data_IF_090267290995
#
_entry.id   IF_090267290995
#
_cell.length_a   1.000
_cell.length_b   1.000
_cell.length_c   1.000
_cell.angle_alpha   90.00
_cell.angle_beta   90.00
_cell.angle_gamma   90.00
#
_symmetry.space_group_name_H-M   'P 1'
#
loop_
_entity.id
_entity.type
_entity.pdbx_description
1 polymer ?
#
# COMPACT_ATOMS: atom_id res chain seq x y z
N UNK A 1 -31.41 62.31 -67.49
CA UNK A 1 -29.65 62.11 -66.54
C UNK A 1 -30.31 60.52 -65.59
N UNK A 2 -29.90 59.65 -66.00
CA UNK A 2 -30.17 58.43 -65.41
C UNK A 2 -28.89 58.24 -63.88
N UNK A 3 -30.18 57.37 -63.08
CA UNK A 3 -30.01 57.25 -61.68
C UNK A 3 -28.78 56.18 -61.38
N UNK A 4 -28.08 56.65 -60.34
CA UNK A 4 -27.16 54.70 -59.93
C UNK A 4 -27.86 54.71 -59.23
N UNK A 5 -28.01 52.93 -59.20
CA UNK A 5 -28.95 52.10 -58.80
C UNK A 5 -28.03 51.79 -57.24
N UNK A 6 -28.99 51.84 -56.17
CA UNK A 6 -29.16 51.28 -55.28
C UNK A 6 -28.13 49.97 -54.96
N UNK A 7 -27.30 49.43 -54.79
CA UNK A 7 -26.68 48.33 -55.28
C UNK A 7 -27.12 47.10 -53.37
N UNK A 8 -28.26 46.71 -53.81
CA UNK A 8 -29.17 45.54 -52.64
C UNK A 8 -28.12 44.85 -52.86
N UNK A 9 -27.05 44.50 -52.23
CA UNK A 9 -26.64 43.40 -51.16
C UNK A 9 -27.74 42.72 -50.81
N UNK A 10 -27.07 41.17 -51.50
CA UNK A 10 -28.47 40.04 -51.56
C UNK A 10 -28.22 39.34 -50.18
N UNK A 11 -29.80 38.99 -49.65
CA UNK A 11 -29.67 38.19 -48.26
C UNK A 11 -29.71 36.79 -48.02
N UNK A 12 -29.37 36.22 -49.59
CA UNK A 12 -29.07 35.13 -49.23
C UNK A 12 -27.63 34.57 -48.94
N UNK A 13 -26.79 35.52 -49.86
CA UNK A 13 -25.28 34.67 -49.06
C UNK A 13 -25.09 35.16 -48.24
N UNK A 14 -25.46 35.64 -47.24
CA UNK A 14 -25.46 36.34 -45.82
C UNK A 14 -25.91 34.75 -45.29
N UNK A 15 -27.34 34.53 -45.44
CA UNK A 15 -27.97 33.37 -45.02
C UNK A 15 -27.52 31.62 -45.35
N UNK A 16 -26.82 31.72 -46.27
CA UNK A 16 -26.15 30.71 -46.61
C UNK A 16 -24.78 30.45 -46.33
N UNK A 17 -24.13 31.45 -45.65
CA UNK A 17 -22.94 31.71 -44.63
C UNK A 17 -22.96 31.32 -43.00
N UNK A 18 -24.24 31.73 -43.10
CA UNK A 18 -24.84 31.51 -41.79
C UNK A 18 -24.97 29.73 -41.66
N UNK A 19 -25.82 29.26 -42.58
CA UNK A 19 -25.87 27.83 -42.34
C UNK A 19 -24.67 27.36 -42.67
N UNK A 20 -23.74 27.56 -43.02
CA UNK A 20 -22.74 26.92 -42.77
C UNK A 20 -22.00 26.76 -41.52
N UNK A 21 -21.66 28.20 -40.80
CA UNK A 21 -21.09 28.07 -39.72
C UNK A 21 -22.05 27.21 -38.27
N UNK A 22 -23.36 27.40 -38.54
CA UNK A 22 -24.25 26.50 -37.57
C UNK A 22 -23.76 25.16 -37.88
N UNK A 23 -23.33 24.52 -39.40
CA UNK A 23 -23.54 23.29 -39.82
C UNK A 23 -21.93 22.70 -38.48
N UNK A 24 -20.91 23.79 -39.01
CA UNK A 24 -19.58 23.88 -38.55
C UNK A 24 -19.39 23.62 -36.87
N UNK A 25 -20.51 24.50 -36.60
CA UNK A 25 -20.54 24.65 -34.97
C UNK A 25 -21.49 23.40 -34.31
N UNK A 26 -22.30 23.02 -34.92
CA UNK A 26 -22.27 21.53 -34.36
C UNK A 26 -21.96 20.37 -34.73
N UNK A 27 -20.91 20.35 -35.50
CA UNK A 27 -19.80 19.45 -35.61
C UNK A 27 -19.43 19.57 -34.85
N UNK A 28 -18.23 20.30 -34.53
CA UNK A 28 -17.56 21.11 -33.10
C UNK A 28 -18.10 20.72 -32.21
N UNK A 29 -19.16 20.89 -31.89
CA UNK A 29 -20.00 20.36 -30.61
C UNK A 29 -19.91 18.98 -30.20
N UNK A 30 -20.44 18.12 -31.10
CA UNK A 30 -20.48 16.53 -31.24
C UNK A 30 -18.78 16.11 -31.15
N UNK A 31 -17.75 16.85 -31.62
CA UNK A 31 -16.63 16.57 -31.19
C UNK A 31 -16.37 16.39 -30.04
N UNK A 32 -16.75 17.60 -29.48
CA UNK A 32 -16.34 17.95 -27.70
C UNK A 32 -17.00 16.97 -26.95
N UNK A 33 -18.43 16.83 -27.15
CA UNK A 33 -18.97 15.82 -26.66
C UNK A 33 -18.52 14.35 -26.67
N UNK A 34 -17.79 14.27 -27.48
CA UNK A 34 -17.64 12.78 -27.76
C UNK A 34 -16.34 12.62 -26.91
N UNK A 35 -15.08 13.97 -27.16
CA UNK A 35 -13.89 13.81 -26.27
C UNK A 35 -14.09 13.84 -24.71
N UNK A 36 -15.02 14.56 -24.29
CA UNK A 36 -15.92 14.90 -23.35
C UNK A 36 -16.31 13.71 -22.27
N UNK A 37 -16.92 12.63 -23.09
CA UNK A 37 -17.30 10.95 -22.39
C UNK A 37 -16.38 10.38 -22.55
N UNK A 38 -15.25 10.51 -23.64
CA UNK A 38 -13.90 9.59 -23.54
C UNK A 38 -12.82 10.06 -22.24
N UNK A 39 -12.99 11.41 -22.16
CA UNK A 39 -12.66 11.49 -20.52
C UNK A 39 -12.82 10.71 -19.40
N UNK A 40 -14.22 11.02 -19.22
CA UNK A 40 -14.75 10.64 -18.13
C UNK A 40 -14.63 9.10 -17.97
N UNK A 41 -14.72 8.72 -18.91
CA UNK A 41 -14.50 6.88 -18.87
C UNK A 41 -13.11 6.51 -18.42
N UNK A 42 -12.24 7.18 -19.03
CA UNK A 42 -10.73 7.27 -18.28
C UNK A 42 -10.42 7.39 -16.84
N UNK A 43 -11.29 8.73 -16.87
CA UNK A 43 -10.74 8.69 -15.49
C UNK A 43 -11.88 7.48 -14.19
N UNK A 44 -12.94 7.46 -14.93
CA UNK A 44 -13.65 6.22 -14.04
C UNK A 44 -12.69 5.44 -13.96
N UNK A 45 -12.26 4.42 -14.92
CA UNK A 45 -11.25 3.52 -15.63
C UNK A 45 -9.82 3.71 -14.50
N UNK A 46 -9.28 5.15 -14.32
CA UNK A 46 -7.66 5.22 -13.55
C UNK A 46 -8.83 4.57 -12.03
N UNK A 47 -9.98 5.61 -11.43
CA UNK A 47 -10.31 5.88 -10.17
C UNK A 47 -10.65 3.84 -9.64
N UNK A 48 -10.93 3.55 -10.58
CA UNK A 48 -11.44 2.57 -10.40
C UNK A 48 -9.95 1.05 -10.54
N UNK A 49 -9.27 1.52 -11.01
CA UNK A 49 -7.62 0.83 -10.94
C UNK A 49 -7.28 1.27 -9.37
N UNK A 50 -6.75 2.54 -9.15
CA UNK A 50 -6.59 3.22 -8.02
C UNK A 50 -7.34 2.72 -6.87
N UNK A 51 -9.25 2.41 -6.86
CA UNK A 51 -9.33 1.76 -5.41
C UNK A 51 -9.57 0.67 -5.70
N UNK A 52 -9.38 -0.33 -6.75
CA UNK A 52 -8.63 -1.86 -6.66
C UNK A 52 -7.59 -2.36 -5.39
N UNK A 53 -6.25 -1.07 -5.74
CA UNK A 53 -4.97 -1.13 -5.56
C UNK A 53 -5.07 -0.85 -3.89
N UNK A 54 -5.93 0.02 -3.51
CA UNK A 54 -6.45 0.51 -2.05
C UNK A 54 -7.36 -0.74 -1.60
N UNK A 55 -8.23 -0.80 -2.25
CA UNK A 55 -8.79 -2.60 -2.00
C UNK A 55 -7.88 -3.87 -1.01
N UNK A 56 -7.12 -4.23 -2.41
CA UNK A 56 -6.09 -5.39 -2.05
C UNK A 56 -5.06 -5.01 -0.31
N UNK A 57 -5.13 -3.40 -0.40
CA UNK A 57 -4.09 -3.50 0.87
C UNK A 57 -4.91 -3.20 2.02
N UNK A 58 -5.87 -2.23 1.88
CA UNK A 58 -6.73 -1.67 3.15
C UNK A 58 -8.33 -2.58 3.32
N UNK A 59 -8.93 -3.16 2.37
CA UNK A 59 -10.27 -3.78 2.08
C UNK A 59 -10.17 -4.93 3.01
N UNK A 60 -11.80 -5.02 3.38
CA UNK A 60 -12.13 -6.28 4.33
C UNK A 60 -11.49 -7.29 4.34
N UNK A 61 -11.31 -7.69 2.79
CA UNK A 61 -11.09 -9.29 2.18
C UNK A 61 -9.31 -9.54 1.76
N UNK A 62 -8.77 -8.42 2.33
CA UNK A 62 -7.47 -8.18 1.41
C UNK A 62 -6.01 -9.51 2.06
N UNK A 63 -6.15 -10.12 0.88
CA UNK A 63 -5.52 -11.82 1.20
C UNK A 63 -3.38 -11.68 1.48
N UNK A 64 -3.44 -12.51 2.59
CA UNK A 64 -2.34 -12.89 3.04
C UNK A 64 -1.05 -11.53 3.43
N UNK A 65 -1.54 -9.95 3.36
CA UNK A 65 -1.38 -8.78 3.67
C UNK A 65 -2.03 -8.01 4.40
N UNK A 66 -3.11 -8.49 4.82
CA UNK A 66 -3.95 -7.73 5.84
C UNK A 66 -3.34 -5.90 6.15
N UNK A 67 -3.84 -5.02 5.97
CA UNK A 67 -3.83 -4.01 6.50
C UNK A 67 -3.22 -4.18 8.43
N UNK A 68 -4.18 -4.96 8.89
CA UNK A 68 -3.91 -5.50 10.18
C UNK A 68 -2.77 -6.14 10.32
N UNK A 69 -2.36 -6.78 9.45
CA UNK A 69 -0.92 -7.25 10.12
C UNK A 69 0.29 -6.70 9.56
N UNK A 70 -0.32 -5.90 9.03
CA UNK A 70 0.93 -4.51 9.04
C UNK A 70 0.91 -3.30 10.10
N UNK A 71 0.00 -2.99 10.39
CA UNK A 71 -0.16 -2.25 11.69
C UNK A 71 0.29 -2.93 12.60
N UNK A 72 -0.23 -4.07 13.22
CA UNK A 72 0.51 -5.23 14.07
C UNK A 72 1.98 -5.29 14.38
N UNK A 73 3.03 -5.29 12.69
CA UNK A 73 4.21 -5.46 12.46
C UNK A 73 4.85 -3.86 13.06
N UNK A 74 4.45 -2.81 12.53
CA UNK A 74 4.45 -1.56 12.57
C UNK A 74 4.34 -0.92 14.43
N UNK A 75 3.58 -1.70 14.86
CA UNK A 75 3.49 -1.50 15.50
C UNK A 75 4.12 -2.72 17.51
N UNK A 76 4.65 -3.43 16.65
CA UNK A 76 5.49 -4.49 17.04
C UNK A 76 6.82 -4.01 17.26
N UNK A 77 7.54 -2.88 15.92
CA UNK A 77 8.89 -2.29 15.82
C UNK A 77 8.84 -1.22 16.79
N UNK A 78 7.73 -0.10 16.46
CA UNK A 78 7.22 0.96 17.38
C UNK A 78 7.56 1.14 19.01
N UNK A 79 6.80 -0.70 19.16
CA UNK A 79 6.62 -0.95 21.16
C UNK A 79 8.22 -1.48 21.02
N UNK A 80 8.95 -2.20 20.31
CA UNK A 80 10.54 -2.77 20.74
C UNK A 80 11.11 -2.21 22.12
N UNK A 81 11.03 -2.37 23.26
CA UNK A 81 11.91 -2.41 24.51
C UNK A 81 13.58 -2.67 24.01
N UNK A 82 13.95 -1.67 25.39
CA UNK A 82 15.79 -2.16 25.78
C UNK A 82 16.51 -1.93 24.49
N UNK A 83 17.22 -2.86 24.48
CA UNK A 83 18.08 -2.58 22.74
C UNK A 83 17.97 -1.77 21.79
N UNK A 84 16.85 -2.61 21.13
CA UNK A 84 16.78 -1.83 19.54
C UNK A 84 15.79 -0.66 19.55
N UNK A 85 15.55 -0.17 20.80
CA UNK A 85 15.39 0.97 20.73
C UNK A 85 16.40 2.51 20.99
N UNK A 86 17.10 1.72 21.70
CA UNK A 86 18.61 2.73 21.69
C UNK A 86 19.24 2.79 20.66
N UNK A 87 19.37 1.74 19.35
CA UNK A 87 19.74 1.33 18.48
C UNK A 87 19.30 1.87 17.25
N UNK A 88 17.72 2.22 17.36
CA UNK A 88 17.09 3.01 16.19
C UNK A 88 16.10 4.09 16.68
N UNK A 89 16.49 4.79 17.19
CA UNK A 89 15.29 5.89 17.36
C UNK A 89 14.59 6.88 16.33
N UNK A 90 15.90 6.67 15.13
CA UNK A 90 14.93 7.88 14.14
C UNK A 90 14.17 7.40 13.47
N UNK A 91 14.56 5.67 13.38
CA UNK A 91 13.46 4.63 12.46
C UNK A 91 12.04 4.09 13.16
N UNK A 92 12.31 4.02 14.44
CA UNK A 92 11.15 4.13 15.30
C UNK A 92 10.15 5.26 15.00
N UNK A 93 10.90 6.52 15.38
CA UNK A 93 10.00 7.93 15.18
C UNK A 93 9.29 8.02 13.75
N UNK A 94 9.66 7.46 12.72
CA UNK A 94 9.04 7.33 11.38
C UNK A 94 8.16 6.40 11.28
N UNK A 95 8.02 4.66 11.92
CA UNK A 95 7.16 4.08 12.28
C UNK A 95 5.91 4.53 12.83
N UNK A 96 6.28 5.20 13.80
CA UNK A 96 5.47 5.91 14.55
C UNK A 96 4.36 7.19 13.80
N UNK A 97 5.43 7.28 13.08
CA UNK A 97 4.22 8.17 12.24
C UNK A 97 3.77 7.91 11.13
N UNK A 98 4.12 6.77 10.28
CA UNK A 98 3.44 6.10 9.51
C UNK A 98 2.20 5.03 9.88
N UNK A 99 2.21 5.00 11.14
CA UNK A 99 1.65 4.55 12.18
C UNK A 99 0.42 5.20 12.73
N UNK A 100 0.62 6.78 12.49
CA UNK A 100 -0.81 7.36 13.09
C UNK A 100 -0.98 8.07 11.85
N UNK A 101 -0.64 7.86 10.80
CA UNK A 101 -0.92 8.29 9.20
C UNK A 101 -2.30 7.48 9.27
N UNK A 102 -1.82 6.02 8.63
CA UNK A 102 -2.33 4.90 8.81
C UNK A 102 -4.11 4.85 9.87
N UNK A 103 -3.64 4.93 10.74
CA UNK A 103 -4.96 4.99 11.50
C UNK A 103 -5.76 5.96 11.53
N UNK A 104 -5.20 7.35 11.29
CA UNK A 104 -6.44 8.35 10.48
C UNK A 104 -6.80 8.01 9.06
N UNK A 105 -6.00 7.38 8.58
CA UNK A 105 -6.78 6.64 7.04
C UNK A 105 -7.94 5.50 7.54
N UNK A 106 -7.79 4.76 8.62
CA UNK A 106 -8.99 3.75 8.81
C UNK A 106 -9.88 4.50 9.39
N UNK A 107 -9.74 5.53 10.83
CA UNK A 107 -10.58 6.37 11.43
C UNK A 107 -11.74 6.91 10.81
N UNK A 108 -11.28 6.95 9.48
CA UNK A 108 -11.73 8.22 8.32
C UNK A 108 -13.18 8.04 8.13
N UNK A 109 -14.69 8.49 8.41
CA UNK A 109 -15.76 8.17 8.03
C UNK A 109 -16.02 7.32 6.41
N UNK A 110 -16.49 6.18 6.11
CA UNK A 110 -16.41 5.58 5.05
C UNK A 110 -17.48 6.77 4.28
N UNK A 111 -16.73 7.55 3.57
CA UNK A 111 -16.74 8.09 2.22
C UNK A 111 -15.45 7.72 1.23
N UNK A 112 -15.46 6.70 0.63
CA UNK A 112 -14.46 6.46 -0.22
C UNK A 112 -13.50 7.32 -0.45
N UNK A 113 -12.22 7.36 0.06
CA UNK A 113 -11.19 8.12 -0.55
C UNK A 113 -11.30 8.52 -1.83
N UNK A 114 -11.29 9.80 -1.93
CA UNK A 114 -11.26 10.33 -3.27
C UNK A 114 -9.84 10.17 -4.12
N UNK A 115 -10.20 9.10 -4.50
CA UNK A 115 -8.94 8.69 -5.98
C UNK A 115 -8.54 9.78 -7.00
N UNK A 116 -9.61 10.47 -7.00
CA UNK A 116 -9.18 11.99 -7.92
C UNK A 116 -7.96 12.67 -7.19
N UNK A 117 -7.39 12.86 -5.69
CA UNK A 117 -6.58 13.29 -5.31
C UNK A 117 -5.06 12.26 -4.88
N UNK A 118 -5.27 11.12 -5.42
CA UNK A 118 -4.11 9.85 -4.68
C UNK A 118 -4.19 9.63 -5.65
N UNK A 119 -2.21 9.81 -6.13
CA UNK A 119 -1.52 9.24 -7.43
C UNK A 119 -1.33 7.95 -7.24
N UNK A 120 -0.79 7.36 -8.49
CA UNK A 120 -0.67 6.01 -8.32
C UNK A 120 0.83 5.74 -7.79
N UNK A 121 1.58 6.70 -7.39
CA UNK A 121 2.97 6.39 -6.98
C UNK A 121 2.94 7.14 -5.34
N UNK A 122 1.80 7.57 -4.61
CA UNK A 122 1.60 7.39 -3.13
C UNK A 122 0.76 5.87 -3.05
N UNK A 123 -0.27 4.95 -4.27
CA UNK A 123 -0.51 3.92 -3.97
C UNK A 123 0.40 2.85 -3.88
N UNK A 124 1.14 3.07 -4.49
CA UNK A 124 2.78 1.85 -4.54
C UNK A 124 3.92 2.36 -3.55
N UNK A 125 3.51 3.60 -2.67
CA UNK A 125 4.93 4.04 -1.35
C UNK A 125 4.15 2.79 -0.46
N UNK A 126 2.75 2.63 -0.40
CA UNK A 126 2.35 1.89 0.82
C UNK A 126 2.83 0.64 0.42
N UNK A 127 3.35 -0.18 -0.88
CA UNK A 127 3.82 -1.30 -0.93
C UNK A 127 5.28 -1.10 -0.60
N UNK A 128 5.98 -0.23 -0.98
CA UNK A 128 7.22 -0.04 -0.34
C UNK A 128 7.44 -0.03 1.34
N UNK A 129 6.81 0.43 2.01
CA UNK A 129 6.23 0.30 3.40
C UNK A 129 6.81 -1.14 4.18
N UNK A 130 5.41 -2.10 3.25
CA UNK A 130 5.97 -3.46 3.55
C UNK A 130 6.87 -4.21 3.61
N UNK A 131 7.61 -3.45 2.42
CA UNK A 131 9.06 -4.19 1.71
C UNK A 131 10.21 -3.61 2.59
N UNK A 132 9.92 -2.33 3.62
CA UNK A 132 10.95 -1.99 4.10
C UNK A 132 10.31 -2.65 5.63
N UNK A 133 9.41 -2.73 6.37
CA UNK A 133 9.09 -3.12 7.31
C UNK A 133 9.23 -4.75 7.76
N UNK A 134 9.30 -5.69 6.01
CA UNK A 134 9.43 -6.71 6.32
C UNK A 134 11.29 -7.29 6.47
N UNK A 135 12.28 -6.19 6.05
CA UNK A 135 13.77 -5.79 6.08
C UNK A 135 14.01 -5.57 7.60
N UNK A 136 13.06 -5.11 7.97
CA UNK A 136 13.60 -4.17 9.59
C UNK A 136 13.20 -5.90 10.79
N UNK A 137 12.47 -6.18 10.36
CA UNK A 137 11.86 -7.37 11.29
C UNK A 137 12.64 -8.61 11.37
N UNK A 138 13.17 -8.79 9.86
CA UNK A 138 14.48 -9.61 9.93
C UNK A 138 15.60 -9.44 10.28
N UNK A 139 16.04 -8.24 10.31
CA UNK A 139 17.01 -7.54 10.93
C UNK A 139 16.98 -7.71 12.40
N UNK A 140 15.77 -7.08 13.13
CA UNK A 140 15.50 -7.21 14.22
C UNK A 140 15.59 -8.66 14.79
N UNK A 141 15.58 -9.72 14.54
CA UNK A 141 15.34 -10.73 15.03
C UNK A 141 16.73 -11.76 14.47
N UNK A 142 17.67 -11.55 13.71
CA UNK A 142 18.78 -11.80 13.03
C UNK A 142 19.68 -10.98 14.25
N UNK A 143 19.15 -10.30 15.31
CA UNK A 143 19.91 -9.35 16.30
C UNK A 143 19.90 -10.26 17.73
N UNK A 144 18.58 -10.35 17.19
CA UNK A 144 17.98 -11.22 18.98
C UNK A 144 18.42 -12.59 19.31
N UNK A 145 18.30 -13.27 17.57
CA UNK A 145 18.65 -14.94 18.26
C UNK A 145 19.96 -15.20 18.35
N UNK A 146 20.79 -14.35 17.70
CA UNK A 146 22.42 -14.91 19.10
C UNK A 146 22.38 -13.99 20.20
N UNK A 147 21.87 -13.39 20.44
CA UNK A 147 21.56 -12.99 22.17
C UNK A 147 20.74 -13.91 23.19
N UNK A 148 19.83 -14.46 22.41
CA UNK A 148 18.30 -15.24 23.03
C UNK A 148 19.41 -16.87 22.79
N UNK A 149 20.61 -16.67 22.17
CA UNK A 149 21.22 -18.19 22.50
C UNK A 149 22.15 -18.10 23.51
N UNK A 150 22.95 -17.09 23.59
CA UNK A 150 23.86 -16.52 25.18
C UNK A 150 23.18 -16.80 25.63
N UNK A 151 22.03 -15.88 26.29
CA UNK A 151 21.08 -15.95 27.30
C UNK A 151 20.95 -17.36 27.78
N UNK A 152 20.71 -18.32 26.62
CA UNK A 152 20.43 -19.95 26.75
C UNK A 152 21.31 -19.92 27.37
N UNK A 153 22.49 -20.44 26.86
CA UNK A 153 23.65 -21.10 27.39
C UNK A 153 23.61 -20.46 28.55
N UNK A 154 24.17 -19.72 28.96
CA UNK A 154 24.19 -18.88 30.25
C UNK A 154 23.48 -19.55 31.35
N UNK A 155 22.06 -19.54 31.15
CA UNK A 155 21.15 -20.17 32.04
C UNK A 155 21.16 -21.68 32.08
N UNK A 156 21.36 -22.85 30.90
CA UNK A 156 22.01 -24.15 31.61
C UNK A 156 23.28 -24.67 31.61
N UNK A 157 24.07 -23.44 31.57
CA UNK A 157 25.61 -23.52 32.06
C UNK A 157 25.17 -23.06 34.26
N UNK A 158 24.75 -22.27 34.46
CA UNK A 158 23.84 -21.87 35.62
C UNK A 158 23.20 -23.03 36.15
N UNK A 159 22.17 -23.49 35.40
CA UNK A 159 21.63 -24.82 35.66
C UNK A 159 22.76 -25.92 36.25
N UNK A 160 23.05 -26.38 35.27
CA UNK A 160 23.91 -27.71 35.29
C UNK A 160 24.81 -27.24 36.63
N UNK A 161 25.27 -25.98 37.00
CA UNK A 161 25.85 -25.64 38.46
C UNK A 161 25.09 -25.58 39.20
N UNK A 162 24.03 -25.35 39.42
CA UNK A 162 23.40 -25.41 40.37
C UNK A 162 22.65 -26.28 40.86
N UNK A 163 22.47 -27.11 40.17
CA UNK A 163 21.67 -28.50 39.87
C UNK A 163 23.33 -29.71 39.79
N UNK A 164 23.80 -30.33 40.53
CA UNK A 164 24.41 -31.79 39.64
C UNK A 164 23.65 -32.47 39.29
N UNK A 165 24.49 -33.38 38.34
CA UNK A 165 23.75 -34.25 37.63
C UNK A 165 23.03 -35.43 38.47
N UNK A 166 23.55 -35.56 39.71
CA UNK A 166 22.85 -36.55 40.36
C UNK A 166 21.70 -35.85 41.19
N UNK A 167 21.40 -34.86 41.20
CA UNK A 167 19.57 -33.89 41.84
C UNK A 167 18.88 -33.94 40.33
N UNK A 168 19.41 -33.97 38.85
CA UNK A 168 18.55 -33.44 38.37
C UNK A 168 17.17 -34.61 38.13
N UNK A 169 15.72 -34.00 38.13
CA UNK A 169 14.91 -35.32 37.81
C UNK A 169 14.87 -36.31 36.77
N UNK A 170 15.07 -37.09 36.92
CA UNK A 170 14.91 -38.07 36.19
C UNK A 170 13.89 -38.17 34.75
N UNK A 171 14.23 -37.67 33.73
CA UNK A 171 13.60 -37.65 32.22
C UNK A 171 12.41 -38.24 32.14
N UNK A 172 11.75 -39.07 32.51
CA UNK A 172 10.69 -39.87 32.80
C UNK A 172 9.82 -39.31 32.54
N UNK A 173 9.18 -38.28 32.90
CA UNK A 173 8.27 -37.60 33.27
C UNK A 173 7.69 -36.32 31.72
N UNK A 174 8.24 -36.37 30.86
CA UNK A 174 8.13 -35.56 29.60
C UNK A 174 6.94 -36.22 28.98
N UNK A 175 5.87 -35.22 28.90
CA UNK A 175 4.99 -35.92 27.94
C UNK A 175 5.72 -35.96 26.32
N UNK A 176 5.90 -36.95 25.48
CA UNK A 176 6.06 -37.44 24.36
C UNK A 176 5.70 -36.32 23.27
N UNK A 177 6.80 -35.24 22.96
CA UNK A 177 5.85 -34.36 21.97
C UNK A 177 5.88 -34.86 20.25
N UNK A 178 4.77 -35.75 20.26
CA UNK A 178 4.08 -36.42 19.23
C UNK A 178 3.53 -35.29 18.21
N UNK A 179 4.21 -35.62 16.87
CA UNK A 179 3.58 -35.04 15.68
C UNK A 179 4.13 -33.31 15.23
N UNK A 180 5.37 -33.64 14.41
CA UNK A 180 5.76 -33.10 13.29
C UNK A 180 4.57 -33.11 12.57
N UNK A 181 4.24 -32.04 11.98
CA UNK A 181 3.60 -31.86 10.25
C UNK A 181 4.77 -31.25 9.43
N UNK A 182 4.98 -32.53 8.64
CA UNK A 182 5.93 -32.11 7.08
C UNK A 182 4.76 -31.06 6.27
N UNK A 183 5.42 -30.03 6.71
CA UNK A 183 5.02 -28.82 5.40
C UNK A 183 5.91 -28.56 4.30
N UNK A 184 5.93 -28.39 3.08
CA UNK A 184 6.52 -28.68 1.72
C UNK A 184 7.44 -27.44 1.93
N UNK A 185 8.75 -27.44 1.34
CA UNK A 185 9.37 -26.16 1.13
C UNK A 185 9.32 -25.67 -0.25
N UNK A 186 8.92 -24.36 -0.37
CA UNK A 186 9.24 -24.15 -1.72
C UNK A 186 9.60 -22.38 -2.03
N UNK A 187 11.40 -22.73 -2.04
CA UNK A 187 12.12 -21.24 -2.02
C UNK A 187 11.74 -20.91 -3.66
N UNK A 188 11.20 -20.43 -3.31
CA UNK A 188 11.64 -19.38 -4.98
C UNK A 188 12.81 -18.15 -4.15
N UNK A 189 13.97 -18.36 -5.49
CA UNK A 189 14.80 -17.13 -4.74
C UNK A 189 14.65 -16.58 -6.02
N UNK A 190 14.70 -14.91 -5.58
CA UNK A 190 14.87 -13.90 -6.24
C UNK A 190 16.71 -13.92 -5.64
N UNK A 191 17.66 -13.59 -6.88
CA UNK A 191 18.86 -13.02 -7.17
C UNK A 191 19.14 -11.50 -7.13
N UNK A 192 19.86 -10.89 -6.66
CA UNK A 192 20.34 -9.32 -6.63
C UNK A 192 20.92 -9.46 -8.18
N UNK A 193 19.86 -8.26 -9.17
CA UNK A 193 20.93 -7.37 -10.07
C UNK A 193 20.71 -6.16 -9.77
#
# INVERSE_FOLDING_TARGET
MPAPTSSGGTPAQTRAGIELEIKQTRQKLAQLEEKLEAEKKRDSEDNNRKKRKYDEFMGPHGSFYSHERLWMNIFSIANVEGTSRRLWPARIAMYDEIRRALTKLHESPISSPSFDRISHEELEALNEIWGCITADQNAIRAWEEPLLTSVRDRIVALTDKAIPADNRPKADNRPKADNKPKGRSNQAQCSPN
#
